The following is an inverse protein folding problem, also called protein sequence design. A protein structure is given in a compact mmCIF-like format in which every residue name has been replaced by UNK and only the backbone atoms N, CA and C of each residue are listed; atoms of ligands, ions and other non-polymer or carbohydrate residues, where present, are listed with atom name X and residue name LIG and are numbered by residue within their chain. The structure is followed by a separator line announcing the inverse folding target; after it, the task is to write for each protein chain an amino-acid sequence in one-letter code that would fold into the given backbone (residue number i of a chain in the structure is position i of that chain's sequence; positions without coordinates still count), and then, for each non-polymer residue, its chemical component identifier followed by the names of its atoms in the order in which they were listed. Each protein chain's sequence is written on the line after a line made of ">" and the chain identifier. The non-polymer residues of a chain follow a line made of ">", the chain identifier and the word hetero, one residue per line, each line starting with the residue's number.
data_IF_498181163273
#
_entry.id   IF_498181163273
#
_cell.length_a   1.000
_cell.length_b   1.000
_cell.length_c   1.000
_cell.angle_alpha   90.00
_cell.angle_beta   90.00
_cell.angle_gamma   90.00
#
_symmetry.space_group_name_H-M   'P 1'
#
loop_
_entity.id
_entity.type
_entity.pdbx_description
1 polymer ?
#
# COMPACT_ATOMS: atom_id res chain seq x y z
N UNK A 1 16.84 -30.55 14.77
CA UNK A 1 15.53 -30.62 13.85
C UNK A 1 15.07 -28.67 14.12
N UNK A 2 14.72 -28.12 13.92
CA UNK A 2 14.44 -27.15 14.48
C UNK A 2 13.23 -27.26 15.00
N UNK A 3 12.75 -26.95 16.28
CA UNK A 3 11.77 -27.12 16.73
C UNK A 3 10.42 -26.29 16.12
N UNK A 4 9.28 -26.80 16.18
CA UNK A 4 8.15 -26.83 15.26
C UNK A 4 7.53 -25.08 16.15
N UNK A 5 7.43 -23.78 15.45
CA UNK A 5 6.72 -22.81 16.11
C UNK A 5 5.42 -22.75 15.89
N UNK A 6 4.30 -22.58 16.81
CA UNK A 6 3.27 -22.96 16.47
C UNK A 6 2.38 -21.19 17.24
N UNK A 7 1.56 -20.99 16.47
CA UNK A 7 0.54 -20.04 16.78
C UNK A 7 -0.80 -20.22 16.56
N UNK A 8 -1.54 -18.65 15.94
CA UNK A 8 -3.31 -19.09 16.27
C UNK A 8 -2.94 -18.28 15.05
N UNK A 9 -2.27 -17.67 14.45
CA UNK A 9 -2.42 -16.88 13.30
C UNK A 9 -0.76 -17.00 12.65
N UNK A 10 -0.39 -17.35 11.52
CA UNK A 10 0.85 -17.46 10.51
C UNK A 10 0.59 -16.12 9.71
N UNK A 11 1.38 -15.09 9.44
CA UNK A 11 1.17 -13.70 8.45
C UNK A 11 2.71 -14.24 8.06
N UNK A 12 2.39 -14.68 6.56
CA UNK A 12 3.77 -14.63 5.63
C UNK A 12 3.71 -13.15 4.92
N UNK A 13 4.67 -12.37 5.21
CA UNK A 13 4.61 -11.21 4.39
C UNK A 13 4.91 -10.00 5.87
N UNK A 14 5.99 -9.11 6.17
CA UNK A 14 5.70 -8.01 7.00
C UNK A 14 6.03 -6.89 6.40
N UNK A 15 5.17 -6.70 5.17
CA UNK A 15 4.56 -5.19 4.50
C UNK A 15 3.46 -4.85 5.65
N UNK A 16 3.40 -3.52 4.88
CA UNK A 16 2.39 -2.58 5.95
C UNK A 16 1.34 -3.33 6.18
N UNK A 17 0.47 -4.17 5.33
CA UNK A 17 -0.53 -4.39 5.20
C UNK A 17 -0.28 -6.25 5.82
N UNK A 18 0.86 -6.72 6.24
CA UNK A 18 0.41 -7.92 7.14
C UNK A 18 1.16 -6.94 8.36
N UNK A 19 1.88 -6.30 9.12
CA UNK A 19 1.97 -6.16 9.82
C UNK A 19 0.52 -5.38 10.22
N UNK A 20 -0.35 -4.52 9.69
CA UNK A 20 -1.65 -3.71 10.14
C UNK A 20 -2.33 -4.94 10.60
N UNK A 21 -2.55 -6.05 9.80
CA UNK A 21 -3.18 -7.50 9.70
C UNK A 21 -2.73 -8.27 11.23
N UNK A 22 -1.71 -8.48 11.48
CA UNK A 22 -0.94 -8.49 12.34
C UNK A 22 -1.08 -7.97 13.98
N UNK A 23 -1.06 -6.79 13.68
CA UNK A 23 -1.89 -5.71 14.76
C UNK A 23 -2.83 -5.95 15.15
N UNK A 24 -3.77 -6.13 13.99
CA UNK A 24 -5.68 -6.87 14.30
C UNK A 24 -5.35 -7.83 14.98
N UNK A 25 -4.95 -9.00 14.90
CA UNK A 25 -5.08 -10.20 15.16
C UNK A 25 -4.78 -10.01 17.16
N UNK A 26 -3.66 -9.20 16.94
CA UNK A 26 -3.18 -9.04 18.72
C UNK A 26 -4.29 -8.61 18.99
N UNK A 27 -4.86 -7.62 18.72
CA UNK A 27 -6.20 -7.08 19.16
C UNK A 27 -7.31 -7.78 19.94
N UNK A 28 -7.63 -9.07 18.94
CA UNK A 28 -8.43 -9.98 19.03
C UNK A 28 -7.82 -10.96 20.05
N UNK A 29 -6.49 -10.71 20.57
CA UNK A 29 -6.17 -11.97 21.90
C UNK A 29 -5.23 -13.12 21.19
N UNK A 30 -4.82 -12.68 20.08
CA UNK A 30 -4.69 -13.85 19.02
C UNK A 30 -3.02 -14.04 19.24
N UNK A 31 -2.74 -15.27 19.21
CA UNK A 31 -1.20 -15.58 19.22
C UNK A 31 -0.88 -15.58 17.79
N UNK A 32 0.21 -14.48 17.36
CA UNK A 32 0.89 -14.58 15.97
C UNK A 32 2.37 -14.79 15.22
N UNK A 33 2.27 -15.14 14.89
CA UNK A 33 4.40 -15.56 13.79
C UNK A 33 3.93 -14.86 12.74
N UNK A 34 4.76 -13.31 12.74
CA UNK A 34 4.75 -12.77 11.30
C UNK A 34 6.63 -13.47 10.74
N UNK A 35 5.93 -14.04 9.77
CA UNK A 35 7.40 -14.65 8.56
C UNK A 35 7.41 -13.32 7.40
N UNK A 36 8.72 -13.25 7.67
CA UNK A 36 9.66 -12.42 6.59
C UNK A 36 11.08 -11.99 7.18
N UNK A 37 11.68 -12.67 6.21
CA UNK A 37 13.30 -12.21 6.54
C UNK A 37 13.59 -10.88 6.80
N UNK A 38 12.80 -9.52 6.31
CA UNK A 38 14.01 -8.54 6.29
C UNK A 38 11.92 -7.12 6.24
N UNK A 39 11.26 -7.27 7.42
CA UNK A 39 9.66 -6.89 7.48
C UNK A 39 9.80 -5.12 6.93
N UNK A 40 9.00 -5.03 6.29
CA UNK A 40 8.74 -2.74 5.96
C UNK A 40 9.95 -2.85 4.55
N UNK A 41 10.59 -4.18 3.99
CA UNK A 41 11.58 -3.47 2.88
C UNK A 41 11.44 -3.62 1.34
N UNK A 42 9.85 -4.06 1.68
CA UNK A 42 9.39 -3.83 0.67
C UNK A 42 8.75 -3.22 -0.26
N UNK A 43 7.30 -2.65 -1.04
CA UNK A 43 6.93 -2.10 -1.17
C UNK A 43 6.46 -0.63 -0.32
N UNK A 44 6.57 -0.90 0.89
CA UNK A 44 6.68 -0.23 2.31
C UNK A 44 7.35 0.74 2.14
N UNK A 45 9.03 0.29 2.04
CA UNK A 45 10.39 1.34 2.36
C UNK A 45 10.07 2.41 1.49
N UNK A 46 9.35 2.40 -0.07
CA UNK A 46 9.56 3.12 -1.13
C UNK A 46 7.71 4.42 -1.11
N UNK A 47 6.93 3.32 -0.45
CA UNK A 47 5.83 4.42 -0.09
C UNK A 47 6.00 5.52 0.45
N UNK A 48 5.32 7.09 -0.61
CA UNK A 48 5.34 8.11 0.23
C UNK A 48 3.79 8.21 1.03
N UNK A 49 3.11 7.34 0.83
CA UNK A 49 2.24 7.36 2.44
C UNK A 49 0.97 8.50 2.42
N UNK A 50 0.45 8.73 0.93
CA UNK A 50 -1.13 9.35 0.61
C UNK A 50 -2.08 8.46 0.74
N UNK A 51 -2.80 8.93 2.26
CA UNK A 51 -3.82 8.36 2.11
C UNK A 51 -5.16 10.04 1.63
N UNK A 52 -5.28 8.77 -0.01
CA UNK A 52 -5.98 9.71 -1.07
C UNK A 52 -7.05 9.31 -1.99
N UNK A 53 -7.84 8.93 -0.64
CA UNK A 53 -9.02 8.04 -1.76
C UNK A 53 -9.91 9.14 -3.02
N UNK A 54 -9.68 10.21 -2.71
CA UNK A 54 -10.31 11.34 -3.26
C UNK A 54 -9.57 11.55 -4.70
N UNK A 55 -8.04 11.56 -4.67
CA UNK A 55 -7.52 12.63 -5.37
C UNK A 55 -6.75 10.94 -6.30
N UNK A 56 -7.05 9.76 -5.88
CA UNK A 56 -6.19 8.32 -6.43
C UNK A 56 -7.85 7.86 -6.78
N UNK A 57 -9.02 8.66 -7.63
CA UNK A 57 -10.05 7.87 -8.03
C UNK A 57 -10.01 7.92 -9.52
N UNK A 58 -9.61 6.54 -9.98
CA UNK A 58 -10.00 6.66 -11.63
C UNK A 58 -10.90 5.73 -12.27
N UNK A 59 -11.41 6.35 -13.31
CA UNK A 59 -12.10 5.97 -14.23
C UNK A 59 -12.35 4.26 -14.33
N UNK A 60 -13.40 3.89 -14.01
CA UNK A 60 -13.07 1.97 -13.99
C UNK A 60 -12.75 1.48 -12.37
N UNK A 61 -12.83 2.07 -11.35
CA UNK A 61 -12.73 2.22 -10.51
C UNK A 61 -13.04 2.33 -9.14
N UNK A 62 -14.67 2.10 -9.55
CA UNK A 62 -15.71 2.53 -8.80
C UNK A 62 -15.89 1.66 -7.59
N UNK A 63 -15.51 -0.02 -7.42
CA UNK A 63 -15.90 -0.56 -6.70
C UNK A 63 -14.56 -0.47 -5.21
N UNK A 64 -13.41 -0.06 -5.83
CA UNK A 64 -12.41 0.27 -5.29
C UNK A 64 -12.57 1.81 -4.29
N UNK A 65 -13.33 2.84 -4.87
CA UNK A 65 -13.87 3.63 -4.61
C UNK A 65 -14.21 3.63 -2.89
N UNK A 66 -15.32 2.67 -2.53
CA UNK A 66 -15.98 2.43 -1.70
C UNK A 66 -15.15 1.93 -0.52
N UNK A 67 -13.85 0.83 -0.81
CA UNK A 67 -12.59 0.35 -0.29
C UNK A 67 -11.95 1.51 0.48
N UNK A 68 -11.19 2.67 -0.18
CA UNK A 68 -11.03 3.20 -0.35
C UNK A 68 -10.99 4.43 0.91
N UNK A 69 -12.46 4.84 0.89
CA UNK A 69 -13.87 6.03 1.84
C UNK A 69 -13.64 4.83 3.30
N UNK A 70 -13.88 3.76 2.98
CA UNK A 70 -14.08 3.20 4.61
C UNK A 70 -12.75 2.69 5.25
N UNK A 71 -11.92 3.15 4.52
CA UNK A 71 -10.45 2.64 4.92
C UNK A 71 -9.79 4.11 5.34
N UNK A 72 -10.09 5.19 4.47
CA UNK A 72 -10.05 6.45 5.38
C UNK A 72 -10.68 6.75 6.43
N UNK A 73 -11.96 6.18 6.63
CA UNK A 73 -12.82 6.62 8.32
C UNK A 73 -12.11 6.14 9.02
N UNK A 74 -11.42 4.77 8.90
CA UNK A 74 -10.63 3.85 9.70
C UNK A 74 -9.49 4.48 10.26
N UNK A 75 -8.98 5.16 9.44
CA UNK A 75 -7.61 6.05 9.78
C UNK A 75 -7.20 6.46 11.48
N UNK A 76 -8.15 7.07 11.65
CA UNK A 76 -8.10 7.89 12.79
C UNK A 76 -7.92 7.07 13.97
N UNK A 77 -8.85 5.69 14.45
CA UNK A 77 -9.11 5.06 15.19
C UNK A 77 -7.66 3.90 15.34
N UNK A 78 -7.29 3.59 14.14
CA UNK A 78 -6.24 2.65 13.45
C UNK A 78 -5.07 3.18 14.20
N UNK A 79 -4.57 4.09 13.77
CA UNK A 79 -3.01 5.04 14.25
C UNK A 79 -3.37 5.54 16.23
N UNK A 80 -4.84 5.79 16.17
CA UNK A 80 -4.92 5.99 17.81
C UNK A 80 -4.76 5.01 18.68
N UNK A 81 -4.81 3.76 17.93
CA UNK A 81 -4.56 2.67 18.86
C UNK A 81 -3.38 2.06 19.30
N UNK A 82 -2.32 2.50 18.17
CA UNK A 82 -0.98 2.04 18.85
C UNK A 82 -0.42 2.78 19.61
N UNK A 83 0.27 2.25 20.59
CA UNK A 83 0.82 2.43 21.89
C UNK A 83 1.25 4.36 21.72
N UNK A 84 2.37 4.13 20.65
CA UNK A 84 2.85 5.90 20.84
C UNK A 84 1.85 6.85 19.95
N UNK A 85 1.75 8.28 20.33
CA UNK A 85 1.30 8.79 19.84
C UNK A 85 1.13 9.21 18.41
N UNK A 86 -0.13 9.61 18.19
CA UNK A 86 -0.54 8.94 17.02
C UNK A 86 0.50 10.50 15.57
N UNK A 87 1.20 11.54 16.43
CA UNK A 87 2.02 12.58 15.78
C UNK A 87 3.13 11.48 14.69
N UNK A 88 3.39 10.10 15.96
CA UNK A 88 5.22 9.92 15.71
C UNK A 88 5.18 9.05 14.29
N UNK A 89 3.80 8.39 14.51
CA UNK A 89 3.63 8.04 12.85
C UNK A 89 3.56 8.47 11.62
N UNK A 90 3.92 9.86 11.58
CA UNK A 90 3.42 10.84 10.52
C UNK A 90 2.42 11.18 10.11
N UNK A 91 1.44 10.58 10.99
CA UNK A 91 0.56 10.62 10.06
C UNK A 91 -0.48 12.06 10.64
N UNK A 92 -1.15 12.64 9.27
CA UNK A 92 -1.77 14.36 9.22
C UNK A 92 -2.92 14.12 8.42
N UNK A 93 -3.69 14.83 9.05
CA UNK A 93 -4.85 15.07 8.26
C UNK A 93 -4.73 16.59 7.83
N UNK A 94 -3.39 17.44 7.20
CA UNK A 94 -3.50 18.44 6.17
C UNK A 94 -3.92 18.13 4.82
N UNK A 95 -4.79 18.81 4.14
CA UNK A 95 -5.61 18.61 3.20
C UNK A 95 -4.49 18.22 1.90
N UNK A 96 -4.54 17.97 1.03
CA UNK A 96 -3.53 17.80 -0.49
C UNK A 96 -4.46 18.79 -1.53
N UNK A 97 -3.02 19.67 -1.96
CA UNK A 97 -3.63 20.40 -2.70
C UNK A 97 -3.36 20.39 -4.01
N UNK A 98 -4.17 19.48 -5.12
CA UNK A 98 -4.06 19.34 -6.48
C UNK A 98 -3.69 20.26 -7.18
N UNK A 99 -2.80 20.27 -7.83
CA UNK A 99 -2.07 21.37 -9.16
C UNK A 99 -2.42 21.14 -10.38
N UNK A 100 -2.45 21.66 -11.54
CA UNK A 100 -1.77 21.87 -12.81
C UNK A 100 -1.21 22.79 -13.40
N UNK A 101 0.06 22.06 -14.18
CA UNK A 101 0.80 23.30 -14.83
C UNK A 101 0.34 24.19 -15.64
N UNK A 102 -0.27 23.45 -16.61
CA UNK A 102 -0.45 24.16 -17.95
C UNK A 102 -2.11 23.94 -17.97
N UNK A 103 -2.74 24.79 -19.51
CA UNK A 103 -4.04 24.73 -19.90
C UNK A 103 -4.47 23.22 -20.07
N UNK A 104 -3.53 22.62 -20.67
CA UNK A 104 -3.90 20.73 -20.27
C UNK A 104 -4.72 20.28 -19.49
N UNK A 105 -3.38 20.42 -18.82
CA UNK A 105 -3.47 19.77 -17.38
C UNK A 105 -4.49 20.19 -16.54
N UNK A 106 -4.96 21.68 -16.56
CA UNK A 106 -6.51 22.38 -15.64
C UNK A 106 -7.49 21.71 -16.54
N UNK A 107 -7.82 21.45 -17.48
CA UNK A 107 -8.54 20.20 -18.11
C UNK A 107 -8.84 18.71 -17.77
N UNK A 108 -7.45 18.26 -17.58
CA UNK A 108 -7.73 17.10 -17.14
C UNK A 108 -8.46 17.54 -15.83
N UNK A 109 -7.43 17.86 -15.13
CA UNK A 109 -7.93 18.59 -14.13
C UNK A 109 -9.38 18.26 -13.20
N UNK A 110 -9.69 19.43 -14.27
CA UNK A 110 -11.68 19.51 -14.08
C UNK A 110 -12.11 18.44 -14.93
N UNK A 111 -11.94 17.37 -15.42
CA UNK A 111 -12.64 16.50 -15.44
C UNK A 111 -12.22 15.10 -14.46
N UNK A 112 -11.46 15.04 -14.30
CA UNK A 112 -11.06 14.46 -13.12
C UNK A 112 -12.32 14.80 -11.98
N UNK A 113 -12.17 16.31 -11.56
CA UNK A 113 -13.06 16.90 -10.72
C UNK A 113 -14.49 16.80 -10.82
N UNK A 114 -14.78 16.85 -12.00
CA UNK A 114 -16.44 16.20 -12.46
C UNK A 114 -16.65 14.82 -12.26
N UNK A 115 -15.78 13.84 -12.44
CA UNK A 115 -16.21 12.64 -12.04
C UNK A 115 -16.04 12.61 -10.52
N UNK A 116 -15.13 13.23 -9.77
CA UNK A 116 -15.24 13.31 -8.25
C UNK A 116 -16.34 13.89 -7.25
N UNK A 117 -17.00 14.39 -8.40
CA UNK A 117 -18.38 15.67 -7.68
C UNK A 117 -19.73 14.64 -8.02
N UNK A 118 -19.65 13.83 -9.10
CA UNK A 118 -20.53 12.93 -9.50
C UNK A 118 -20.54 11.78 -8.93
N UNK A 119 -19.37 11.41 -8.13
CA UNK A 119 -19.28 10.48 -6.62
C UNK A 119 -19.35 10.97 -5.58
N UNK A 120 -19.81 11.97 -5.33
CA UNK A 120 -20.42 12.49 -3.93
C UNK A 120 -19.24 12.99 -3.43
N UNK A 121 -17.94 13.10 -3.97
CA UNK A 121 -16.49 13.87 -3.61
C UNK A 121 -16.80 14.65 -3.22
N UNK A 122 -15.83 15.47 -2.33
CA UNK A 122 -15.52 17.01 -2.10
C UNK A 122 -14.24 17.38 -2.74
N UNK A 123 -14.24 18.47 -3.61
CA UNK A 123 -12.84 18.55 -4.31
C UNK A 123 -13.37 20.16 -4.49
N UNK A 124 -12.44 21.40 -3.97
CA UNK A 124 -12.60 22.79 -3.31
C UNK A 124 -11.80 23.53 -4.72
N UNK A 125 -12.26 24.31 -5.80
CA UNK A 125 -11.49 25.00 -6.70
C UNK A 125 -10.98 26.48 -5.48
N UNK A 126 -9.71 26.25 -5.70
CA UNK A 126 -9.11 27.48 -5.28
C UNK A 126 -8.82 28.15 -6.35
N UNK A 127 -8.68 29.64 -6.19
CA UNK A 127 -7.97 30.99 -6.71
C UNK A 127 -6.19 30.19 -6.81
N UNK A 128 -5.73 31.38 -8.12
CA UNK A 128 -3.83 30.57 -7.88
C UNK A 128 -3.48 31.69 -6.45
N UNK A 129 -4.12 32.53 -6.37
CA UNK A 129 -4.16 33.43 -4.77
C UNK A 129 -3.96 32.95 -4.02
N UNK A 130 -5.23 32.15 -3.85
CA UNK A 130 -4.87 31.36 -2.33
C UNK A 130 -4.18 29.87 -2.01
N UNK A 131 -3.86 29.35 -2.74
CA UNK A 131 -3.65 28.43 -3.59
C UNK A 131 -1.58 28.53 -2.90
N UNK A 132 -1.55 29.91 -3.61
CA UNK A 132 -0.33 30.21 -2.86
C UNK A 132 0.15 31.33 -1.67
N UNK A 133 -1.00 31.73 -1.44
CA UNK A 133 -1.07 32.01 0.23
C UNK A 133 -1.21 30.93 1.21
N UNK A 134 -1.60 29.55 0.79
CA UNK A 134 -1.26 28.57 1.83
C UNK A 134 0.35 28.01 1.20
N UNK A 135 1.03 27.86 0.23
CA UNK A 135 2.04 27.71 -0.62
C UNK A 135 2.52 28.36 -0.68
N UNK A 136 3.37 29.43 -0.84
CA UNK A 136 4.24 30.17 -0.93
C UNK A 136 5.35 30.26 -1.92
N UNK A 137 5.79 28.93 -1.97
CA UNK A 137 6.94 28.56 -3.05
C UNK A 137 6.21 28.12 -4.00
N UNK A 138 4.90 27.65 -4.39
CA UNK A 138 4.26 27.05 -5.56
C UNK A 138 4.66 28.23 -6.51
N UNK A 139 5.19 27.48 -7.75
CA UNK A 139 4.96 28.18 -9.21
C UNK A 139 4.21 28.99 -9.68
N UNK A 140 4.33 30.85 -9.54
CA UNK A 140 3.45 31.65 -10.02
C UNK A 140 2.62 31.13 -11.34
N UNK A 141 3.42 30.14 -12.18
CA UNK A 141 2.92 29.78 -13.62
C UNK A 141 1.67 28.55 -13.77
N UNK A 142 1.32 28.36 -12.49
CA UNK A 142 0.32 26.86 -12.10
C UNK A 142 -0.76 27.47 -12.79
N UNK A 143 -1.56 26.65 -13.45
CA UNK A 143 -2.53 26.82 -14.02
C UNK A 143 -4.41 27.08 -13.07
N UNK A 144 -4.16 25.50 -12.40
CA UNK A 144 -5.44 25.66 -11.40
C UNK A 144 -4.98 25.22 -10.23
N UNK A 145 -5.64 24.86 -9.16
CA UNK A 145 -5.40 24.31 -8.28
C UNK A 145 -6.89 24.52 -7.29
N UNK A 146 -6.85 22.55 -6.58
CA UNK A 146 -8.28 22.59 -5.65
C UNK A 146 -7.69 21.78 -4.72
N UNK A 147 -8.78 21.86 -3.62
CA UNK A 147 -8.67 21.78 -2.10
C UNK A 147 -8.78 20.44 -2.00
N UNK A 148 -8.47 19.44 -1.36
CA UNK A 148 -9.16 18.28 -1.18
C UNK A 148 -8.95 17.62 0.16
N UNK A 149 -10.07 17.98 1.05
CA UNK A 149 -9.95 17.83 2.19
C UNK A 149 -9.88 16.10 2.87
N UNK A 150 -10.38 15.63 2.00
CA UNK A 150 -10.57 13.88 2.63
C UNK A 150 -9.45 13.28 2.24
N UNK A 151 -8.14 13.46 1.58
CA UNK A 151 -6.99 13.08 0.86
C UNK A 151 -5.76 13.74 2.29
N UNK A 152 -5.06 12.79 2.93
CA UNK A 152 -4.36 12.81 4.25
C UNK A 152 -2.73 12.25 3.52
N UNK A 153 -2.24 11.91 5.02
CA UNK A 153 -0.53 11.54 4.93
C UNK A 153 -0.20 10.66 5.94
N UNK A 154 0.80 9.79 5.63
CA UNK A 154 1.13 9.07 7.01
C UNK A 154 2.61 9.02 6.47
N UNK A 155 3.76 8.26 7.38
CA UNK A 155 4.91 8.16 6.96
C UNK A 155 5.25 6.68 7.42
N UNK A 156 5.11 5.59 5.93
CA UNK A 156 4.76 4.51 6.02
C UNK A 156 6.46 4.06 6.82
N UNK A 157 6.97 4.52 6.80
CA UNK A 157 8.52 3.96 7.29
C UNK A 157 8.22 4.25 9.00
N UNK A 158 7.49 4.76 9.23
CA UNK A 158 7.53 5.45 10.65
C UNK A 158 6.29 4.58 11.53
N UNK A 159 5.14 4.57 10.38
CA UNK A 159 4.40 3.54 10.79
C UNK A 159 4.52 2.03 10.77
N UNK A 160 5.39 1.77 10.28
CA UNK A 160 6.27 -0.19 10.24
C UNK A 160 6.37 -0.08 11.09
N UNK A 161 7.67 0.65 11.46
CA UNK A 161 8.42 0.30 12.77
C UNK A 161 7.28 0.61 14.32
N UNK A 162 6.17 1.71 14.02
CA UNK A 162 5.54 1.40 15.26
C UNK A 162 4.57 0.16 15.25
N UNK A 163 4.17 -0.08 14.02
CA UNK A 163 3.53 -1.63 14.06
C UNK A 163 4.50 -2.40 14.73
N UNK A 164 5.64 -2.73 14.60
CA UNK A 164 6.70 -3.71 14.80
C UNK A 164 6.79 -3.19 16.27
N UNK A 165 7.15 -2.10 17.19
CA UNK A 165 6.87 -1.95 18.39
C UNK A 165 5.91 -2.44 19.26
N UNK A 166 4.49 -2.30 18.73
CA UNK A 166 3.89 -2.56 19.04
C UNK A 166 3.41 -4.22 19.51
N UNK A 167 4.11 -4.94 17.98
CA UNK A 167 4.26 -6.30 17.98
C UNK A 167 4.85 -6.98 19.41
N UNK A 168 6.21 -6.07 19.48
CA UNK A 168 7.10 -6.37 20.22
C UNK A 168 6.89 -6.35 21.80
N UNK A 169 5.91 -5.32 21.76
CA UNK A 169 5.49 -4.93 23.70
C UNK A 169 4.97 -6.17 24.23
N UNK A 170 4.46 -7.11 23.93
CA UNK A 170 3.83 -8.17 24.50
C UNK A 170 4.59 -9.34 25.59
N UNK A 171 3.93 -9.48 26.83
CA UNK A 171 4.96 -10.40 27.71
C UNK A 171 4.98 -11.67 27.37
N UNK A 172 5.82 -12.23 27.52
CA UNK A 172 5.59 -14.15 27.83
C UNK A 172 4.61 -14.44 28.34
N UNK A 173 4.09 -13.89 29.17
CA UNK A 173 2.81 -14.36 30.14
C UNK A 173 1.63 -13.95 29.49
N UNK A 174 1.46 -13.39 28.90
CA UNK A 174 0.23 -12.75 28.02
C UNK A 174 -0.34 -13.63 26.89
N UNK A 175 -0.05 -14.99 27.16
CA UNK A 175 -0.33 -16.17 26.22
C UNK A 175 -0.51 -15.89 24.49
N UNK A 176 -0.19 -14.70 24.28
CA UNK A 176 -0.09 -14.22 22.91
C UNK A 176 1.38 -14.39 22.15
N UNK A 177 2.58 -14.66 23.31
CA UNK A 177 3.45 -14.96 22.93
C UNK A 177 4.39 -15.97 22.33
N UNK A 178 4.82 -16.09 20.93
CA UNK A 178 4.83 -17.33 20.09
C UNK A 178 6.59 -17.66 20.62
N UNK A 179 6.44 -18.61 21.10
CA UNK A 179 7.66 -19.64 21.35
C UNK A 179 8.06 -19.70 20.35
N UNK A 180 9.89 -20.01 20.74
CA UNK A 180 10.53 -19.43 19.39
C UNK A 180 10.67 -18.86 17.81
N UNK A 181 9.68 -18.24 18.23
CA UNK A 181 10.01 -16.66 17.36
C UNK A 181 10.92 -15.21 17.78
N UNK A 182 11.57 -14.59 17.27
CA UNK A 182 12.06 -13.32 18.06
C UNK A 182 10.71 -12.62 17.97
N UNK A 183 11.40 -11.95 19.79
CA UNK A 183 10.29 -10.50 20.78
C UNK A 183 8.73 -11.54 20.53
N UNK A 184 8.77 -12.96 20.41
CA UNK A 184 7.53 -13.78 20.83
C UNK A 184 6.21 -13.33 19.56
N UNK A 185 7.34 -13.01 18.64
CA UNK A 185 6.38 -13.06 17.11
C UNK A 185 6.95 -12.68 15.65
N UNK A 186 8.23 -12.59 15.74
CA UNK A 186 8.86 -12.57 14.34
C UNK A 186 9.50 -13.34 14.00
N UNK A 187 9.39 -14.02 13.05
CA UNK A 187 10.37 -15.27 12.21
C UNK A 187 10.95 -14.91 10.98
N UNK A 188 12.12 -14.86 11.48
CA UNK A 188 12.68 -14.19 10.61
C UNK A 188 13.22 -15.31 9.22
N UNK A 189 12.39 -15.63 8.49
CA UNK A 189 12.55 -16.56 7.69
C UNK A 189 11.71 -16.34 6.06
N UNK A 190 11.77 -16.57 5.08
CA UNK A 190 11.56 -16.70 3.87
C UNK A 190 10.29 -18.09 3.98
N UNK A 191 8.86 -17.96 3.37
CA UNK A 191 8.15 -18.55 3.60
C UNK A 191 8.22 -19.64 2.19
N UNK A 192 8.08 -20.78 2.12
CA UNK A 192 8.24 -21.65 1.06
C UNK A 192 7.41 -21.93 0.21
N UNK A 193 6.23 -22.48 1.51
CA UNK A 193 4.58 -22.66 0.85
C UNK A 193 3.62 -22.98 2.21
N UNK A 194 2.77 -23.74 1.80
CA UNK A 194 1.44 -23.93 2.86
C UNK A 194 1.78 -25.24 3.26
N UNK A 195 1.22 -25.48 4.74
CA UNK A 195 1.04 -26.58 5.13
C UNK A 195 -0.37 -27.15 5.11
N UNK A 196 -0.41 -28.61 4.78
CA UNK A 196 -1.67 -28.75 5.16
C UNK A 196 -2.18 -29.60 5.86
N UNK A 197 -3.39 -30.21 6.18
CA UNK A 197 -3.94 -31.10 7.18
C UNK A 197 -4.81 -31.49 7.11
N UNK A 198 -5.09 -32.91 5.81
CA UNK A 198 -6.24 -32.82 4.93
C UNK A 198 -6.93 -32.15 3.68
N UNK A 199 -7.53 -31.03 4.04
CA UNK A 199 -8.18 -30.02 2.96
C UNK A 199 -7.81 -28.60 3.54
N UNK A 200 -7.45 -28.60 4.92
CA UNK A 200 -7.07 -27.24 5.52
C UNK A 200 -5.71 -26.64 5.65
N UNK A 201 -5.82 -25.54 5.42
CA UNK A 201 -4.33 -25.23 5.75
C UNK A 201 -3.85 -24.55 6.97
N UNK A 202 -3.16 -25.48 7.42
CA UNK A 202 -2.53 -25.85 8.71
C UNK A 202 -1.05 -24.87 9.09
N UNK A 203 -0.45 -24.24 8.32
CA UNK A 203 0.55 -23.19 8.60
C UNK A 203 1.29 -23.13 7.19
N UNK A 204 2.78 -23.00 7.48
CA UNK A 204 3.65 -22.38 6.51
C UNK A 204 4.95 -23.29 6.69
N UNK A 205 5.46 -23.70 5.53
CA UNK A 205 6.72 -24.58 5.50
C UNK A 205 7.59 -23.16 5.04
N UNK A 206 8.78 -23.11 6.07
CA UNK A 206 9.64 -22.09 5.55
C UNK A 206 11.26 -22.55 4.75
N UNK A 207 11.59 -21.27 3.87
CA UNK A 207 13.04 -22.18 3.38
C UNK A 207 14.02 -22.82 3.95
N UNK A 208 14.05 -22.55 4.91
CA UNK A 208 15.31 -23.05 6.18
C UNK A 208 14.88 -24.52 6.76
N UNK A 209 14.08 -24.86 6.20
CA UNK A 209 13.45 -26.79 6.20
C UNK A 209 12.53 -26.54 8.12
N UNK A 210 12.44 -25.11 7.95
CA UNK A 210 11.34 -25.21 9.39
C UNK A 210 10.12 -25.45 9.33
N UNK A 211 9.06 -25.31 10.22
CA UNK A 211 7.47 -24.92 9.84
C UNK A 211 6.75 -24.07 11.07
N UNK A 212 6.13 -23.12 10.63
CA UNK A 212 5.04 -22.74 11.65
C UNK A 212 4.07 -23.32 11.29
N UNK A 213 3.00 -23.91 12.29
CA UNK A 213 1.73 -24.39 12.42
C UNK A 213 1.03 -23.13 13.26
N UNK A 214 -0.18 -23.39 12.27
CA UNK A 214 -1.45 -21.96 12.73
C UNK A 214 -2.68 -22.67 12.72
N UNK A 215 -3.60 -22.05 13.40
CA UNK A 215 -5.17 -22.31 13.05
C UNK A 215 -5.65 -21.42 12.09
N UNK A 216 -4.77 -20.30 11.64
CA UNK A 216 -5.21 -19.53 10.62
C UNK A 216 -3.63 -19.17 9.45
N UNK A 217 -3.83 -19.25 8.59
CA UNK A 217 -2.29 -18.34 7.50
C UNK A 217 -2.84 -17.33 6.82
N UNK A 218 -2.35 -16.47 6.85
CA UNK A 218 -2.60 -15.13 6.08
C UNK A 218 -1.89 -14.89 4.86
N UNK A 219 -1.66 -14.72 3.74
CA UNK A 219 -1.31 -14.65 2.46
C UNK A 219 -0.52 -13.14 2.15
N UNK A 220 0.13 -12.21 2.67
CA UNK A 220 -0.19 -11.17 2.84
C UNK A 220 1.67 -10.42 2.21
N UNK A 221 2.69 -11.80 1.09
CA UNK A 221 3.66 -11.23 1.00
C UNK A 221 3.80 -10.78 -0.55
N UNK A 222 2.80 -9.92 -0.87
CA UNK A 222 2.73 -8.95 -2.26
C UNK A 222 2.96 -10.11 -3.43
N UNK A 223 4.23 -9.66 -4.01
CA UNK A 223 4.51 -10.24 -5.28
C UNK A 223 4.79 -11.80 -5.09
N UNK A 224 4.84 -11.88 -3.94
CA UNK A 224 5.45 -13.52 -3.71
C UNK A 224 4.65 -14.22 -3.51
N UNK A 225 2.80 -14.14 -3.42
CA UNK A 225 2.14 -14.80 -2.81
C UNK A 225 1.65 -15.72 -4.24
N UNK A 226 1.58 -15.18 -5.52
CA UNK A 226 1.80 -16.21 -6.22
C UNK A 226 2.73 -17.47 -6.66
N UNK A 227 3.31 -17.15 -5.96
CA UNK A 227 4.97 -18.12 -5.95
C UNK A 227 5.04 -19.40 -4.51
N UNK A 228 4.24 -19.41 -3.65
CA UNK A 228 4.29 -19.96 -2.53
C UNK A 228 3.29 -21.47 -3.38
N UNK A 229 4.74 -22.33 -2.65
CA UNK A 229 4.25 -23.73 -2.84
C UNK A 229 2.91 -24.06 -1.96
N UNK A 230 1.78 -24.93 -2.94
CA UNK A 230 0.53 -25.57 -1.74
C UNK A 230 -0.30 -24.89 -1.94
N UNK A 231 -0.78 -23.49 -2.69
CA UNK A 231 -1.46 -22.88 -2.86
C UNK A 231 -2.73 -24.09 -3.27
N UNK A 232 -4.14 -23.44 -3.38
CA UNK A 232 -5.18 -24.52 -3.87
C UNK A 232 -5.24 -24.35 -5.10
N UNK A 233 -5.66 -25.63 -5.77
CA UNK A 233 -5.86 -25.97 -7.20
C UNK A 233 -6.58 -24.82 -8.29
N UNK A 234 -6.50 -24.61 -9.28
CA UNK A 234 -7.42 -23.69 -9.64
C UNK A 234 -7.53 -22.16 -9.09
N UNK A 235 -6.31 -21.88 -7.85
CA UNK A 235 -6.52 -20.66 -7.72
C UNK A 235 -5.29 -19.96 -8.15
N UNK A 236 -5.96 -18.61 -9.02
CA UNK A 236 -4.82 -17.59 -10.04
C UNK A 236 -4.74 -16.58 -8.64
N UNK A 237 -3.66 -15.88 -8.44
CA UNK A 237 -3.31 -14.84 -7.97
C UNK A 237 -2.57 -14.11 -9.71
N UNK A 238 -3.07 -13.19 -10.07
CA UNK A 238 -2.47 -12.81 -11.17
C UNK A 238 -2.15 -11.49 -10.82
N UNK A 239 -0.82 -11.22 -10.17
CA UNK A 239 -0.03 -10.09 -9.11
C UNK A 239 0.98 -9.55 -10.13
N UNK A 240 0.95 -8.83 -11.02
CA UNK A 240 2.92 -8.00 -11.45
C UNK A 240 3.06 -7.01 -10.63
N UNK A 241 4.39 -6.97 -11.05
CA UNK A 241 5.09 -6.12 -10.49
C UNK A 241 5.03 -4.61 -11.44
N UNK A 242 5.13 -3.45 -10.84
CA UNK A 242 4.60 -2.26 -11.18
C UNK A 242 5.27 -1.08 -10.59
N UNK A 243 6.64 -1.54 -11.15
CA UNK A 243 7.95 -0.01 -10.55
C UNK A 243 7.95 0.86 -10.28
N UNK A 244 7.93 1.74 -9.24
CA UNK A 244 7.89 3.17 -9.04
C UNK A 244 9.33 3.67 -8.62
N UNK A 245 10.26 4.37 -9.37
CA UNK A 245 10.99 5.58 -8.63
C UNK A 245 10.30 6.50 -8.01
N UNK A 246 10.92 6.60 -6.91
CA UNK A 246 11.05 7.48 -5.44
C UNK A 246 12.14 8.39 -5.27
N UNK A 247 12.03 9.75 -4.87
CA UNK A 247 12.98 10.12 -4.52
C UNK A 247 12.76 11.16 -3.17
N UNK A 248 13.80 11.29 -2.45
CA UNK A 248 13.35 11.10 -1.04
C UNK A 248 14.78 12.79 -0.90
N UNK A 249 14.16 14.19 -0.63
CA UNK A 249 15.35 15.23 -0.23
C UNK A 249 15.06 16.04 0.49
N UNK A 250 16.53 16.07 1.41
CA UNK A 250 16.39 17.10 2.25
C UNK A 250 16.06 18.77 1.67
N UNK A 251 15.01 19.59 2.76
CA UNK A 251 14.82 21.06 2.51
C UNK A 251 15.82 21.85 3.61
N UNK A 252 16.66 22.49 2.57
CA UNK A 252 17.56 23.72 3.74
C UNK A 252 16.50 24.28 4.05
N UNK A 253 17.89 24.69 5.43
CA UNK A 253 16.35 25.26 6.46
C UNK A 253 16.19 26.39 6.11
N UNK A 254 16.87 27.48 5.28
CA UNK A 254 16.35 28.72 4.52
C UNK A 254 14.77 28.33 3.77
N UNK A 255 14.46 27.08 3.41
CA UNK A 255 13.51 26.92 2.50
C UNK A 255 12.63 26.35 3.14
N UNK A 256 12.45 26.06 4.65
CA UNK A 256 11.77 25.21 5.10
C UNK A 256 10.15 25.96 5.96
N UNK A 257 9.01 25.45 5.67
CA UNK A 257 8.95 24.20 5.14
C UNK A 257 8.81 24.54 3.13
N UNK A 258 9.25 23.95 2.61
CA UNK A 258 9.25 23.66 1.19
C UNK A 258 7.66 23.67 0.95
N UNK A 259 6.86 23.11 1.28
CA UNK A 259 5.39 22.93 1.13
C UNK A 259 4.77 22.29 2.88
N UNK A 260 3.60 22.85 3.09
CA UNK A 260 3.20 21.80 4.39
C UNK A 260 2.24 20.96 4.11
N UNK A 261 1.35 21.21 2.71
CA UNK A 261 0.40 20.36 2.31
C UNK A 261 0.97 19.19 1.15
N UNK A 262 0.33 18.02 1.55
CA UNK A 262 0.93 17.31 0.21
C UNK A 262 0.49 17.74 -1.49
N UNK A 263 1.33 18.13 -2.51
CA UNK A 263 1.03 18.62 -3.81
C UNK A 263 1.13 17.32 -4.55
N UNK A 264 -0.03 17.56 -4.89
CA UNK A 264 -0.17 16.58 -6.54
C UNK A 264 -0.49 17.12 -7.41
N UNK A 265 0.12 16.86 -8.19
CA UNK A 265 0.48 17.54 -9.58
C UNK A 265 0.01 16.89 -10.61
N UNK A 266 0.04 17.97 -11.37
CA UNK A 266 -0.54 17.13 -13.62
C UNK A 266 0.59 18.51 -14.20
N UNK A 267 1.43 17.57 -14.46
CA UNK A 267 2.16 18.02 -15.42
C UNK A 267 2.85 17.55 -17.10
N UNK A 268 2.72 18.32 -18.05
CA UNK A 268 2.37 17.29 -19.09
C UNK A 268 1.50 15.74 -19.61
N UNK A 269 0.34 16.24 -18.80
CA UNK A 269 -0.69 14.48 -18.67
C UNK A 269 0.21 13.88 -17.85
N UNK A 270 1.15 13.78 -16.77
CA UNK A 270 1.79 13.04 -15.96
C UNK A 270 1.80 13.33 -14.49
N UNK A 271 1.22 12.68 -13.65
CA UNK A 271 0.51 12.77 -12.68
C UNK A 271 2.50 12.95 -11.97
N UNK A 272 2.55 13.56 -10.94
CA UNK A 272 3.42 13.92 -9.97
C UNK A 272 3.55 14.30 -8.51
N UNK A 273 4.07 14.32 -7.02
CA UNK A 273 3.82 14.53 -6.20
C UNK A 273 4.61 14.61 -5.11
N UNK A 274 4.57 15.94 -3.90
CA UNK A 274 5.57 16.27 -3.24
C UNK A 274 4.60 15.55 -1.80
N UNK A 275 5.48 15.13 -1.14
CA UNK A 275 4.87 14.85 0.24
C UNK A 275 5.83 15.44 1.09
N UNK A 276 5.43 16.29 2.25
CA UNK A 276 6.55 16.91 3.28
C UNK A 276 6.44 16.20 4.52
N UNK A 277 7.59 16.08 4.89
CA UNK A 277 7.28 15.19 6.53
C UNK A 277 7.94 16.50 7.39
N UNK A 278 7.50 15.75 8.97
CA UNK A 278 7.90 16.54 9.61
C UNK A 278 9.23 16.65 10.01
N UNK A 279 10.59 15.70 9.59
CA UNK A 279 12.28 16.06 9.66
C UNK A 279 12.25 17.02 8.83
N UNK A 280 11.77 17.44 8.19
CA UNK A 280 12.55 18.80 7.09
C UNK A 280 13.25 17.69 5.67
N UNK A 281 12.38 16.61 5.68
CA UNK A 281 12.59 15.83 4.02
C UNK A 281 11.34 16.32 2.92
N UNK A 282 11.02 15.86 2.45
CA UNK A 282 10.06 15.70 1.13
C UNK A 282 10.35 14.45 0.17
N UNK A 283 9.28 13.88 -0.13
CA UNK A 283 9.05 12.55 -0.52
C UNK A 283 8.74 12.88 -2.27
N UNK A 284 9.38 12.92 -3.40
CA UNK A 284 8.83 12.93 -4.56
C UNK A 284 8.90 11.71 -5.05
N UNK A 285 7.02 11.24 -6.12
CA UNK A 285 7.01 10.24 -6.98
C UNK A 285 5.79 10.43 -8.05
N UNK A 286 5.73 9.57 -8.49
CA UNK A 286 6.25 8.44 -8.54
C UNK A 286 6.71 8.24 -10.28
N UNK A 287 7.66 7.21 -10.56
CA UNK A 287 7.36 6.50 -12.22
C UNK A 287 6.32 5.75 -11.82
N UNK A 288 5.79 5.09 -13.39
CA UNK A 288 5.33 3.99 -13.27
C UNK A 288 5.97 3.32 -14.81
N UNK A 289 6.35 2.18 -14.35
CA UNK A 289 6.45 1.17 -15.37
C UNK A 289 6.83 -0.26 -15.17
N UNK A 290 6.14 -1.17 -15.85
CA UNK A 290 6.00 -2.48 -15.90
C UNK A 290 7.47 -3.54 -16.54
N UNK A 291 8.08 -2.72 -16.84
CA UNK A 291 9.25 -3.53 -17.37
C UNK A 291 10.18 -3.73 -16.19
N UNK A 292 11.28 -4.51 -15.79
CA UNK A 292 12.45 -4.55 -15.05
C UNK A 292 13.62 -3.79 -15.44
N UNK A 293 14.47 -3.04 -15.22
CA UNK A 293 15.63 -2.61 -15.58
C UNK A 293 17.10 -3.59 -15.19
N UNK A 294 16.34 -5.13 -14.00
CA UNK A 294 17.48 -5.65 -14.11
C UNK A 294 16.99 -6.73 -13.35
N UNK A 295 17.39 -8.25 -13.19
CA UNK A 295 16.92 -9.12 -13.08
C UNK A 295 16.86 -8.77 -11.11
N UNK A 296 17.75 -8.02 -10.83
CA UNK A 296 17.52 -7.52 -9.01
C UNK A 296 16.85 -6.24 -9.03
N UNK A 297 15.65 -5.92 -10.07
CA UNK A 297 15.14 -4.68 -9.98
C UNK A 297 14.84 -3.42 -9.33
N UNK A 298 15.67 -3.40 -8.23
CA UNK A 298 15.49 -2.16 -7.22
C UNK A 298 16.36 -1.04 -7.78
N UNK A 299 16.92 -1.19 -9.28
CA UNK A 299 17.47 -0.42 -9.68
C UNK A 299 16.25 1.16 -10.83
N UNK A 300 17.13 1.99 -9.73
CA UNK A 300 15.91 3.34 -10.21
C UNK A 300 16.45 3.96 -11.82
N UNK A 301 16.06 4.26 -12.83
CA UNK A 301 16.40 4.55 -13.81
C UNK A 301 16.88 6.50 -14.11
N UNK A 302 18.02 6.86 -14.46
CA UNK A 302 18.19 8.27 -14.74
C UNK A 302 17.70 8.80 -15.38
N UNK A 303 16.66 8.29 -16.36
CA UNK A 303 15.41 8.96 -16.97
C UNK A 303 14.61 9.45 -15.74
N UNK A 304 14.03 8.33 -15.26
CA UNK A 304 13.03 8.42 -13.83
C UNK A 304 13.64 9.58 -13.21
N UNK A 305 14.41 9.54 -12.41
CA UNK A 305 15.20 11.00 -11.78
C UNK A 305 14.96 12.04 -12.40
N UNK A 306 15.38 12.21 -13.69
CA UNK A 306 15.25 13.36 -14.25
C UNK A 306 13.68 13.55 -14.86
N UNK A 307 13.05 13.15 -14.92
CA UNK A 307 11.67 13.32 -15.38
C UNK A 307 10.64 13.94 -13.97
N UNK A 308 11.16 12.74 -12.79
CA UNK A 308 10.56 13.46 -11.33
C UNK A 308 11.22 14.71 -11.23
N UNK A 309 12.51 15.08 -11.05
CA UNK A 309 12.92 16.29 -10.90
C UNK A 309 12.49 17.16 -11.70
N UNK A 310 12.40 17.31 -13.06
CA UNK A 310 11.87 18.14 -14.49
C UNK A 310 10.75 19.03 -13.88
N UNK A 311 9.79 17.56 -13.47
CA UNK A 311 8.28 17.84 -13.51
C UNK A 311 7.69 18.32 -12.08
N UNK A 312 8.66 18.03 -11.03
CA UNK A 312 8.29 18.93 -9.62
C UNK A 312 8.62 20.04 -9.68
N UNK A 313 9.93 20.58 -10.41
CA UNK A 313 10.26 21.79 -10.70
C UNK A 313 9.28 23.08 -11.74
N UNK A 314 8.67 22.52 -12.08
CA UNK A 314 7.55 22.97 -12.84
C UNK A 314 6.56 23.74 -11.42
N UNK A 315 6.02 22.77 -10.39
CA UNK A 315 4.98 23.23 -9.97
C UNK A 315 5.60 23.79 -8.40
N UNK A 316 6.93 23.81 -8.16
CA UNK A 316 7.46 24.15 -7.23
C UNK A 316 9.24 24.53 -7.16
N UNK A 317 9.26 25.36 -7.89
CA UNK A 317 11.15 25.46 -8.42
C UNK A 317 11.82 25.58 -7.27
N UNK A 318 12.01 26.16 -6.52
CA UNK A 318 12.78 25.81 -4.95
C UNK A 318 13.52 24.47 -5.23
N UNK A 319 12.31 23.21 -5.61
CA UNK A 319 12.24 21.98 -5.42
C UNK A 319 14.55 22.01 -6.24
N UNK A 320 15.10 22.14 -6.95
CA UNK A 320 16.04 22.62 -7.72
C UNK A 320 16.97 22.76 -6.46
N UNK A 321 16.80 23.42 -5.48
CA UNK A 321 18.31 23.66 -3.80
C UNK A 321 17.99 23.02 -3.25
N UNK A 322 16.97 21.60 -3.18
CA UNK A 322 17.07 20.53 -2.24
C UNK A 322 18.32 19.25 -2.68
N UNK A 323 18.89 19.09 -1.38
CA UNK A 323 19.81 17.82 -1.52
C UNK A 323 19.03 16.50 -1.60
N UNK A 324 19.44 16.07 -2.93
CA UNK A 324 19.02 14.45 -3.21
C UNK A 324 19.54 12.99 -1.84
N UNK A 325 18.84 13.29 -0.78
CA UNK A 325 19.19 11.86 0.17
C UNK A 325 19.34 10.38 -0.59
N UNK A 326 18.06 9.96 -1.39
CA UNK A 326 17.76 9.10 -1.68
C UNK A 326 17.00 9.23 -3.17
N UNK A 327 17.57 8.12 -3.96
CA UNK A 327 16.59 7.89 -4.84
C UNK A 327 16.35 5.78 -5.59
N UNK A 328 15.20 5.10 -5.10
CA UNK A 328 15.22 4.00 -4.69
C UNK A 328 13.79 3.32 -5.59
N UNK A 329 13.87 2.57 -6.17
CA UNK A 329 12.41 1.57 -6.86
C UNK A 329 12.18 0.55 -6.05
N UNK A 330 10.75 0.18 -5.82
CA UNK A 330 10.05 -0.80 -5.87
C UNK A 330 9.13 -1.49 -6.90
N UNK A 331 8.85 -2.48 -6.59
CA UNK A 331 7.57 -3.26 -7.68
C UNK A 331 6.34 -2.85 -6.23
N UNK A 332 5.40 -2.32 -6.64
CA UNK A 332 4.06 -2.54 -6.13
C UNK A 332 3.28 -3.99 -6.93
N UNK A 333 2.59 -4.92 -6.48
CA UNK A 333 1.79 -5.78 -6.28
C UNK A 333 0.41 -5.38 -7.34
N UNK A 334 0.61 -5.27 -9.06
CA UNK A 334 -0.28 -4.87 -9.16
C UNK A 334 -1.41 -5.77 -9.36
N UNK A 335 -2.64 -6.06 -9.35
CA UNK A 335 -3.53 -6.83 -10.15
C UNK A 335 -3.92 -5.97 -11.37
N UNK A 336 -4.98 -7.30 -12.54
CA UNK A 336 -5.82 -7.12 -13.55
C UNK A 336 -6.43 -5.66 -13.95
N UNK A 337 -7.57 -5.79 -12.31
CA UNK A 337 -8.48 -4.45 -12.13
C UNK A 337 -7.87 -3.53 -11.23
N UNK A 338 -6.76 -3.35 -10.82
CA UNK A 338 -5.79 -2.74 -9.94
C UNK A 338 -6.67 -3.24 -8.42
N UNK A 339 -7.51 -3.65 -8.26
CA UNK A 339 -7.91 -3.86 -6.42
C UNK A 339 -7.57 -4.89 -6.01
N UNK A 340 -7.49 -5.17 -4.99
CA UNK A 340 -6.94 -6.02 -3.75
C UNK A 340 -7.29 -7.83 -4.25
N UNK A 341 -6.43 -8.46 -3.54
CA UNK A 341 -7.26 -9.54 -3.79
C UNK A 341 -6.97 -10.44 -2.30
N UNK A 342 -8.09 -9.76 -1.43
CA UNK A 342 -8.45 -10.35 -0.43
C UNK A 342 -10.03 -10.88 0.17
N UNK A 343 -9.66 -11.82 1.17
CA UNK A 343 -10.43 -12.63 1.86
C UNK A 343 -10.29 -14.26 1.48
N UNK A 344 -10.99 -14.91 2.06
CA UNK A 344 -10.82 -16.43 2.04
C UNK A 344 -10.92 -16.46 0.29
N UNK A 345 -10.45 -18.05 -0.10
CA UNK A 345 -10.57 -18.74 -1.01
C UNK A 345 -11.28 -19.67 -1.25
N UNK A 346 -12.28 -20.03 -2.53
CA UNK A 346 -12.96 -21.72 -2.54
C UNK A 346 -12.34 -22.69 -3.40
N UNK A 347 -12.26 -23.73 -3.09
CA UNK A 347 -11.66 -25.06 -4.01
C UNK A 347 -13.19 -25.40 -4.69
N UNK A 348 -12.82 -26.61 -4.95
CA UNK A 348 -13.79 -27.64 -5.61
C UNK A 348 -14.69 -28.07 -4.99
N UNK A 349 -14.61 -28.16 -3.29
CA UNK A 349 -15.10 -28.82 -2.41
C UNK A 349 -15.68 -27.77 -1.56
N UNK A 350 -15.54 -26.45 -1.76
CA UNK A 350 -15.89 -25.52 -0.76
C UNK A 350 -14.97 -24.36 -0.61
N UNK A 351 -15.31 -23.69 0.53
CA UNK A 351 -14.21 -22.64 1.47
C UNK A 351 -12.99 -23.52 1.94
N UNK A 352 -12.22 -23.11 1.33
CA UNK A 352 -10.31 -23.00 2.25
C UNK A 352 -10.31 -23.05 3.53
N UNK A 353 -10.59 -23.88 4.52
CA UNK A 353 -10.38 -23.88 5.77
C UNK A 353 -8.62 -23.48 6.49
N UNK A 354 -8.67 -22.43 6.83
CA UNK A 354 -7.67 -21.87 7.66
C UNK A 354 -6.50 -21.19 6.54
N UNK A 355 -7.02 -20.62 5.52
CA UNK A 355 -6.41 -19.73 4.52
C UNK A 355 -6.85 -18.15 4.20
N UNK A 356 -6.48 -16.96 4.09
CA UNK A 356 -6.75 -16.25 4.35
C UNK A 356 -5.62 -15.58 3.07
N UNK A 357 -6.37 -14.94 2.09
CA UNK A 357 -5.06 -13.65 1.12
C UNK A 357 -5.55 -12.62 1.28
N UNK A 358 -4.39 -11.84 1.12
CA UNK A 358 -4.28 -10.23 1.44
C UNK A 358 -3.18 -9.50 0.88
N UNK A 359 -3.09 -9.68 -0.51
CA UNK A 359 -2.07 -9.12 -1.75
C UNK A 359 -2.88 -8.23 -2.98
N UNK A 360 -1.88 -7.82 -3.43
CA UNK A 360 -2.37 -7.48 -4.94
C UNK A 360 -2.84 -6.08 -4.98
N UNK A 361 -2.32 -4.91 -3.51
CA UNK A 361 -2.84 -3.23 -3.23
C UNK A 361 -2.58 -2.64 -3.91
N UNK A 362 -1.99 -3.20 -4.83
CA UNK A 362 -0.97 -1.90 -6.20
C UNK A 362 -0.76 -0.19 -5.89
N UNK A 363 -0.97 0.45 -5.71
CA UNK A 363 -0.81 1.90 -5.43
C UNK A 363 -1.47 2.32 -3.94
N UNK A 364 -2.47 1.34 -3.34
CA UNK A 364 -2.82 1.47 -2.42
C UNK A 364 -2.89 1.08 -0.85
N UNK A 365 -1.54 0.34 -0.89
CA UNK A 365 -1.47 -0.77 -0.05
C UNK A 365 -1.13 -0.07 1.69
N UNK A 366 -0.80 1.46 1.56
CA UNK A 366 -0.69 2.57 2.66
C UNK A 366 -2.21 2.50 3.15
N UNK A 367 -2.62 3.34 2.19
CA UNK A 367 -4.23 4.04 2.31
C UNK A 367 -5.43 2.85 2.88
N UNK A 368 -4.95 1.16 2.56
CA UNK A 368 -5.96 0.41 2.52
C UNK A 368 -5.23 -0.67 3.68
N UNK A 369 -4.97 -0.32 4.61
CA UNK A 369 -4.05 -0.99 5.65
C UNK A 369 -5.15 -1.07 6.59
N UNK A 370 -5.65 0.02 7.12
CA UNK A 370 -6.93 -0.19 8.38
C UNK A 370 -8.13 -1.18 7.75
N UNK A 371 -8.74 -0.77 6.61
CA UNK A 371 -10.05 -1.94 6.25
C UNK A 371 -9.19 -3.20 5.99
N UNK A 372 -8.16 -3.64 5.28
CA UNK A 372 -7.39 -4.69 5.44
C UNK A 372 -7.21 -5.78 6.67
N UNK A 373 -7.14 -4.68 7.46
CA UNK A 373 -6.58 -5.25 8.85
C UNK A 373 -8.35 -5.75 9.49
N UNK A 374 -9.33 -4.74 9.34
CA UNK A 374 -10.22 -5.24 10.21
C UNK A 374 -11.13 -6.10 9.14
N UNK A 375 -11.09 -6.49 7.82
CA UNK A 375 -11.63 -7.15 7.32
C UNK A 375 -11.54 -8.72 7.31
N UNK A 376 -9.71 -8.89 7.72
CA UNK A 376 -8.95 -10.27 8.13
C UNK A 376 -9.54 -10.24 9.49
N UNK A 377 -9.21 -9.28 10.45
CA UNK A 377 -9.95 -9.55 11.70
C UNK A 377 -11.58 -9.95 11.62
N UNK A 378 -12.29 -9.29 10.92
CA UNK A 378 -13.62 -9.96 11.01
C UNK A 378 -13.55 -11.62 10.38
N UNK A 379 -13.05 -12.23 9.67
CA UNK A 379 -12.87 -13.32 8.79
C UNK A 379 -11.86 -14.27 10.47
N UNK A 380 -11.22 -13.78 10.52
CA UNK A 380 -10.39 -14.68 12.02
C UNK A 380 -11.14 -14.92 13.06
N UNK A 381 -12.53 -14.09 13.12
CA UNK A 381 -13.23 -13.97 13.99
C UNK A 381 -15.10 -14.70 13.55
N UNK A 382 -14.81 -15.27 12.26
CA UNK A 382 -15.27 -16.18 11.90
C UNK A 382 -16.93 -15.35 11.51
N UNK A 383 -16.78 -14.14 10.90
CA UNK A 383 -17.85 -13.12 10.37
C UNK A 383 -17.10 -12.41 8.88
N UNK A 384 -18.39 -12.37 8.35
CA UNK A 384 -17.43 -11.77 6.81
C UNK A 384 -18.35 -10.60 6.73
N UNK A 385 -18.27 -9.70 6.21
CA UNK A 385 -19.12 -8.41 5.35
C UNK A 385 -19.16 -8.54 3.88
N UNK A 386 -20.74 -8.88 3.36
CA UNK A 386 -20.71 -9.31 2.22
C UNK A 386 -20.43 -8.14 1.20
N UNK A 387 -19.98 -7.07 1.30
CA UNK A 387 -19.98 -5.89 0.58
C UNK A 387 -18.71 -6.15 -0.29
N UNK A 388 -17.53 -6.85 0.80
CA UNK A 388 -16.35 -6.79 0.49
C UNK A 388 -15.78 -8.23 -0.39
N UNK A 389 -17.11 -8.85 -1.08
CA UNK A 389 -16.87 -10.36 -1.64
C UNK A 389 -16.57 -10.43 -2.95
N UNK A 390 -16.67 -8.76 -3.84
CA UNK A 390 -16.13 -8.23 -4.95
C UNK A 390 -14.50 -8.52 -4.66
N UNK A 391 -13.71 -8.70 -3.50
CA UNK A 391 -12.13 -8.30 -4.14
C UNK A 391 -11.97 -9.47 -3.47
N UNK A 392 -12.73 -11.15 -3.56
CA UNK A 392 -12.33 -12.22 -2.92
C UNK A 392 -11.10 -12.68 -3.50
N UNK A 393 -10.20 -13.82 -3.47
CA UNK A 393 -9.08 -13.43 -4.32
C UNK A 393 -9.30 -14.62 -5.18
N UNK A 394 -10.14 -15.24 -5.44
CA UNK A 394 -10.45 -16.32 -6.34
C UNK A 394 -11.31 -15.96 -7.84
N UNK A 395 -11.67 -14.66 -7.62
CA UNK A 395 -12.51 -13.60 -8.87
C UNK A 395 -11.96 -13.60 -10.49
N UNK A 396 -10.63 -14.30 -10.48
CA UNK A 396 -10.08 -14.32 -11.67
C UNK A 396 -9.67 -16.16 -12.08
N UNK A 397 -10.31 -16.95 -11.37
CA UNK A 397 -10.45 -18.40 -11.37
C UNK A 397 -11.21 -18.52 -12.70
N UNK A 398 -10.59 -19.27 -13.43
CA UNK A 398 -11.53 -19.78 -14.85
C UNK A 398 -12.83 -20.32 -15.17
N UNK A 399 -13.20 -20.80 -14.00
CA UNK A 399 -14.69 -21.28 -13.84
C UNK A 399 -15.57 -20.28 -13.48
N UNK A 400 -15.14 -19.25 -13.07
CA UNK A 400 -16.44 -17.80 -12.67
C UNK A 400 -16.49 -17.30 -14.34
N UNK A 401 -17.41 -17.51 -15.19
CA UNK A 401 -17.67 -17.02 -16.44
C UNK A 401 -17.28 -15.57 -16.63
N UNK A 402 -16.32 -15.09 -16.70
CA UNK A 402 -16.46 -13.35 -16.81
C UNK A 402 -14.95 -13.64 -17.98
N UNK A 403 -14.98 -13.77 -18.73
CA UNK A 403 -14.13 -13.49 -19.92
C UNK A 403 -14.10 -12.35 -20.10
N UNK A 404 -12.84 -11.70 -18.89
CA UNK A 404 -11.91 -10.77 -19.46
C UNK A 404 -11.54 -10.33 -21.03
N UNK A 405 -11.59 -9.88 -21.98
CA UNK A 405 -10.51 -9.40 -23.36
C UNK A 405 -9.46 -9.66 -22.89
N UNK A 406 -8.45 -10.45 -23.06
CA UNK A 406 -7.08 -10.13 -23.19
C UNK A 406 -6.96 -9.49 -24.86
N UNK A 407 -6.70 -8.47 -24.86
CA UNK A 407 -5.81 -8.01 -26.20
C UNK A 407 -4.90 -8.39 -26.14
N UNK A 408 -3.75 -8.99 -27.28
CA UNK A 408 -3.51 -8.88 -27.53
C UNK A 408 -2.47 -7.99 -28.45
N UNK A 409 -1.26 -7.66 -27.73
CA UNK A 409 -1.06 -6.26 -28.11
C UNK A 409 -0.57 -6.49 -30.56
N UNK A 410 -1.35 -6.56 -31.16
CA UNK A 410 -0.96 -6.86 -32.90
C UNK A 410 0.21 -6.22 -32.92
N UNK A 411 1.52 -7.01 -32.91
CA UNK A 411 2.86 -6.47 -33.59
C UNK A 411 2.76 -6.44 -35.25
N UNK A 412 2.57 -4.74 -35.05
CA UNK A 412 2.61 -3.87 -36.41
C UNK A 412 4.09 -3.35 -36.78
N UNK A 413 4.64 -4.18 -37.47
CA UNK A 413 5.56 -3.44 -38.22
C UNK A 413 4.96 -2.86 -39.37
N UNK A 414 5.55 -1.51 -39.48
CA UNK A 414 6.11 -1.45 -40.44
C UNK A 414 6.87 0.17 -39.77
#
# INVERSE_FOLDING_TARGET
>A
MAEAIHADVAIIGGGIIGLGIAHQARKLGRSVALIDPAPASGATFAAAGMLAPVSELHYQEEDLLDLMLESSRLWPSFVGGLPQPTEATGYSTTPTLAVGADAADRRALADLRAAQLAAGLEVEPLSLREARNREPLLSPQISCAFDIRADHKVDPRKLAAHLLAALAAHSPDDGSWVKGAEDGFAVEASARGLLWDGDRVAGVELENGGTVHAAETVVANGLGAPHLRGLPEGLSLPVRPVYGDILRLRVPAHLRPLVTATVRGMVRGVPVYIVPREDGTVVIGATQREDSLSATSNAVSAGGVYQLLRDVQVLVPAVAELELLEATARARPGTPDNAPLLGRVDNSTGEVEGLVIATGFFRHGVLLTPVAAAIVGELLSGSTDPRWSIFRPDRFNATRGHLWPMETPSGGHK
#
